data_IF_922902661056
#
_entry.id   IF_922902661056
#
_cell.length_a   1.000
_cell.length_b   1.000
_cell.length_c   1.000
_cell.angle_alpha   90.00
_cell.angle_beta   90.00
_cell.angle_gamma   90.00
#
_symmetry.space_group_name_H-M   'P 1'
#
loop_
_entity.id
_entity.type
_entity.pdbx_description
1 polymer ?
#
# COMPACT_ATOMS: atom_id res chain seq x y z
N UNK A 1 21.32 4.03 28.95
CA UNK A 1 20.03 3.70 28.81
C UNK A 1 20.56 2.57 27.52
N UNK A 2 19.24 1.70 26.93
CA UNK A 2 19.28 0.52 25.89
C UNK A 2 18.90 1.60 24.68
N UNK A 3 19.27 1.28 23.40
CA UNK A 3 19.33 2.16 22.27
C UNK A 3 18.41 1.81 21.12
N UNK A 4 18.38 2.05 20.36
CA UNK A 4 17.47 1.84 18.96
C UNK A 4 16.39 2.60 18.47
N UNK A 5 15.89 2.64 17.20
CA UNK A 5 14.90 3.62 16.65
C UNK A 5 13.60 3.47 16.88
N UNK A 6 13.78 1.57 17.02
CA UNK A 6 12.03 1.66 17.27
C UNK A 6 12.68 0.07 18.11
N UNK A 7 11.79 -0.69 19.44
CA UNK A 7 11.83 -1.69 19.83
C UNK A 7 11.98 -2.52 19.05
N UNK A 8 12.27 -3.68 19.55
CA UNK A 8 13.06 -3.57 21.23
C UNK A 8 14.23 -2.53 21.23
N UNK A 9 14.21 -2.20 22.52
CA UNK A 9 15.98 -1.29 22.97
C UNK A 9 16.69 -2.00 23.23
N UNK A 10 18.27 -1.89 22.39
CA UNK A 10 19.20 -3.15 23.35
C UNK A 10 20.23 -2.18 23.14
N UNK A 11 21.55 -3.36 23.82
CA UNK A 11 22.98 -1.98 24.25
C UNK A 11 23.45 -1.34 23.24
N UNK A 12 23.36 -2.02 21.75
CA UNK A 12 24.19 -1.72 20.56
C UNK A 12 22.60 -0.87 19.16
N UNK A 13 21.41 -1.28 19.95
CA UNK A 13 20.22 -1.02 18.77
C UNK A 13 19.92 -1.76 17.73
N UNK A 14 21.02 -2.63 17.50
CA UNK A 14 20.95 -3.56 16.50
C UNK A 14 19.95 -4.53 16.41
N UNK A 15 19.15 -4.69 17.44
CA UNK A 15 18.14 -5.78 17.62
C UNK A 15 16.68 -4.91 17.64
N UNK A 16 16.65 -3.13 16.80
CA UNK A 16 15.33 -2.48 16.54
C UNK A 16 15.13 -3.41 15.54
N UNK A 17 13.21 -3.26 15.31
CA UNK A 17 13.01 -3.53 14.47
C UNK A 17 12.66 -2.99 13.14
N UNK A 18 12.97 -1.87 13.01
CA UNK A 18 13.15 -1.06 12.16
C UNK A 18 14.51 0.01 12.28
N UNK A 19 15.06 -0.24 11.44
CA UNK A 19 16.51 1.45 11.64
C UNK A 19 15.70 3.02 11.14
N UNK A 20 16.30 3.93 11.16
CA UNK A 20 15.37 5.10 11.17
C UNK A 20 16.18 4.66 9.11
N UNK A 21 15.29 5.95 8.89
CA UNK A 21 15.45 6.19 7.12
C UNK A 21 16.62 6.90 6.83
N UNK A 22 17.12 6.47 5.32
CA UNK A 22 16.29 6.46 4.34
C UNK A 22 15.94 5.21 4.27
N UNK A 23 14.96 4.50 3.85
CA UNK A 23 14.27 3.16 3.13
C UNK A 23 14.41 2.93 1.73
N UNK A 24 14.96 1.91 1.18
CA UNK A 24 15.24 2.34 -0.66
C UNK A 24 13.96 1.13 -0.39
N UNK A 25 13.28 1.10 -1.50
CA UNK A 25 12.19 0.32 -1.89
C UNK A 25 12.55 -0.26 -3.43
N UNK A 26 12.48 -1.24 -4.23
CA UNK A 26 12.02 -1.86 -5.53
C UNK A 26 10.74 -2.48 -5.47
N UNK A 27 10.39 -2.62 -6.23
CA UNK A 27 8.96 -4.10 -6.72
C UNK A 27 8.11 -3.68 -7.68
N UNK A 28 7.53 -5.02 -7.71
CA UNK A 28 6.21 -4.83 -9.03
C UNK A 28 5.05 -4.21 -8.43
N UNK A 29 4.18 -3.13 -8.77
CA UNK A 29 3.14 -3.02 -8.30
C UNK A 29 1.98 -3.29 -9.59
N UNK A 30 0.94 -4.24 -9.26
CA UNK A 30 -0.46 -4.23 -10.19
C UNK A 30 -1.08 -3.15 -9.39
N UNK A 31 -1.45 -1.82 -10.02
CA UNK A 31 -2.72 -1.11 -9.79
C UNK A 31 -4.16 -1.21 -10.25
N UNK A 32 -5.07 -1.05 -9.70
CA UNK A 32 -6.57 -1.77 -10.47
C UNK A 32 -7.06 -0.02 -9.57
N UNK A 33 -7.87 0.91 -10.82
CA UNK A 33 -8.49 2.08 -10.54
C UNK A 33 -9.99 1.32 -10.54
N UNK A 34 -10.59 1.73 -9.92
CA UNK A 34 -11.99 1.12 -9.62
C UNK A 34 -12.82 2.68 -9.24
N UNK A 35 -14.55 2.47 -9.72
CA UNK A 35 -15.48 3.05 -9.01
C UNK A 35 -15.92 2.36 -7.65
N UNK A 36 -16.07 3.70 -6.82
CA UNK A 36 -16.66 2.86 -5.44
C UNK A 36 -18.51 3.58 -4.93
N UNK A 37 -18.96 3.54 -4.51
CA UNK A 37 -20.00 3.86 -3.43
C UNK A 37 -19.22 4.98 -3.02
N UNK A 38 -20.18 6.56 -3.53
CA UNK A 38 -19.28 7.97 -2.94
C UNK A 38 -19.35 7.91 -1.37
N UNK A 39 -20.35 7.40 -1.05
CA UNK A 39 -20.85 7.70 0.57
C UNK A 39 -20.35 7.09 1.50
N UNK A 40 -19.66 5.73 0.64
CA UNK A 40 -19.40 5.09 1.48
C UNK A 40 -17.62 5.30 2.02
N UNK A 41 -17.30 5.68 0.73
CA UNK A 41 -15.91 6.57 0.61
C UNK A 41 -15.54 7.23 1.45
N UNK A 42 -16.82 8.11 1.58
CA UNK A 42 -16.78 9.63 2.29
C UNK A 42 -16.93 9.45 4.01
N UNK A 43 -17.43 7.93 4.22
CA UNK A 43 -17.32 8.00 5.70
C UNK A 43 -16.01 7.26 6.35
N UNK A 44 -15.11 7.00 5.42
CA UNK A 44 -13.69 6.12 5.96
C UNK A 44 -12.70 7.33 5.65
N UNK A 45 -13.03 8.78 4.99
CA UNK A 45 -12.29 10.39 5.15
C UNK A 45 -11.80 10.02 6.31
N UNK A 46 -11.23 11.00 6.68
CA UNK A 46 -10.92 11.70 7.87
C UNK A 46 -11.75 13.09 7.97
N UNK A 47 -12.05 13.65 9.30
CA UNK A 47 -12.71 15.19 9.20
C UNK A 47 -11.33 16.07 8.44
N UNK A 48 -12.50 16.79 7.75
CA UNK A 48 -11.45 17.72 7.38
C UNK A 48 -10.57 17.48 5.30
N UNK A 49 -10.76 16.01 5.58
CA UNK A 49 -9.65 15.77 4.51
C UNK A 49 -9.58 16.37 3.05
N UNK A 50 -11.35 15.81 3.26
CA UNK A 50 -11.81 16.80 0.96
C UNK A 50 -12.98 16.06 1.17
N UNK A 51 -13.57 16.17 -0.23
CA UNK A 51 -14.37 14.91 -0.51
C UNK A 51 -14.66 14.12 -1.67
N UNK A 52 -15.06 13.07 -1.54
CA UNK A 52 -14.53 11.25 -1.93
C UNK A 52 -15.21 11.80 -3.59
N UNK A 53 -14.48 11.36 -4.59
CA UNK A 53 -14.76 11.85 -6.24
C UNK A 53 -15.76 10.52 -6.35
N UNK A 54 -15.63 9.29 -5.43
CA UNK A 54 -16.29 8.08 -6.17
C UNK A 54 -15.34 7.22 -6.99
N UNK A 55 -14.05 7.47 -6.72
CA UNK A 55 -12.82 7.16 -7.74
C UNK A 55 -11.76 6.30 -6.10
N UNK A 56 -11.50 4.84 -6.79
CA UNK A 56 -10.59 3.92 -5.65
C UNK A 56 -9.18 3.22 -6.62
N UNK A 57 -8.48 3.16 -6.08
CA UNK A 57 -7.41 2.47 -6.52
C UNK A 57 -6.98 1.12 -5.42
N UNK A 58 -7.12 -0.14 -6.49
CA UNK A 58 -6.40 -1.25 -5.20
C UNK A 58 -4.77 -1.19 -5.91
N UNK A 59 -3.95 -1.48 -4.82
CA UNK A 59 -2.48 -1.64 -5.12
C UNK A 59 -2.31 -3.65 -4.69
N UNK A 60 -1.89 -4.31 -5.72
CA UNK A 60 -1.43 -5.51 -4.86
C UNK A 60 0.30 -5.53 -5.29
N UNK A 61 1.17 -5.97 -4.30
CA UNK A 61 2.66 -5.06 -4.48
C UNK A 61 3.70 -6.60 -4.18
N UNK A 62 4.67 -7.00 -4.84
CA UNK A 62 5.76 -7.50 -4.16
C UNK A 62 6.86 -6.67 -4.29
N UNK A 63 7.28 -6.31 -2.56
CA UNK A 63 8.46 -5.40 -2.53
C UNK A 63 9.88 -6.28 -2.26
N UNK A 64 10.83 -5.58 -2.76
CA UNK A 64 12.22 -5.47 -1.63
C UNK A 64 12.36 -4.28 -1.52
N UNK A 65 13.19 -4.42 0.04
CA UNK A 65 13.56 -2.98 0.81
C UNK A 65 14.68 -3.27 1.20
N UNK A 66 15.62 -1.83 1.22
CA UNK A 66 16.88 -2.36 1.92
C UNK A 66 17.21 -0.64 2.52
N UNK A 67 17.82 -0.98 3.94
CA UNK A 67 18.81 0.70 4.38
C UNK A 67 20.28 0.67 3.42
N UNK A 68 21.40 0.34 4.16
CA UNK A 68 22.42 0.16 3.85
C UNK A 68 23.19 -0.91 2.79
N UNK A 69 22.05 -2.01 2.42
CA UNK A 69 21.93 -3.00 1.39
C UNK A 69 22.79 -4.12 2.26
N UNK A 70 22.39 -4.47 3.38
CA UNK A 70 22.55 -5.90 4.25
C UNK A 70 21.60 -6.25 3.90
N UNK A 71 20.21 -5.91 3.77
CA UNK A 71 18.91 -6.24 4.25
C UNK A 71 18.75 -7.88 3.05
N UNK A 72 19.34 -7.23 1.72
CA UNK A 72 19.42 -7.80 0.60
C UNK A 72 20.18 -8.97 0.08
N UNK A 73 21.09 -9.16 1.22
CA UNK A 73 21.89 -10.55 1.49
C UNK A 73 20.66 -11.93 1.96
N UNK A 74 19.74 -11.03 3.09
CA UNK A 74 18.74 -11.85 3.65
C UNK A 74 17.51 -11.38 3.15
N UNK A 75 17.04 -12.31 2.16
CA UNK A 75 15.72 -11.81 1.65
C UNK A 75 14.49 -11.92 2.72
N UNK A 76 14.24 -12.81 3.58
CA UNK A 76 13.21 -13.07 5.09
C UNK A 76 13.44 -11.49 5.70
N UNK A 77 14.14 -10.58 5.67
CA UNK A 77 14.40 -8.52 5.82
C UNK A 77 13.80 -8.00 5.15
N UNK A 78 14.28 -8.01 3.70
CA UNK A 78 14.35 -7.46 2.68
C UNK A 78 12.70 -7.60 2.04
N UNK A 79 11.90 -8.78 1.93
CA UNK A 79 10.98 -9.11 1.13
C UNK A 79 9.58 -8.83 1.82
N UNK A 80 8.61 -8.30 1.45
CA UNK A 80 7.44 -8.66 1.71
C UNK A 80 6.55 -8.52 0.57
N UNK A 81 4.94 -8.61 1.02
CA UNK A 81 3.71 -8.15 -0.10
C UNK A 81 2.84 -7.32 0.31
N UNK A 82 2.15 -7.06 -0.34
CA UNK A 82 1.11 -5.40 0.54
C UNK A 82 0.18 -5.05 -0.67
N UNK A 83 -1.18 -5.49 0.18
CA UNK A 83 -2.07 -4.78 -0.37
C UNK A 83 -2.74 -3.58 0.17
N UNK A 84 -3.61 -2.71 -0.37
CA UNK A 84 -3.85 -1.46 -0.12
C UNK A 84 -5.24 -0.76 -0.42
N UNK A 85 -6.00 -0.11 -0.47
CA UNK A 85 -6.92 0.42 -0.75
C UNK A 85 -6.89 1.90 -0.90
N UNK A 86 -7.17 3.07 -1.89
CA UNK A 86 -6.73 4.61 -1.81
C UNK A 86 -8.46 5.32 -2.42
N UNK A 87 -8.32 6.03 -1.17
CA UNK A 87 -9.65 6.56 -1.92
C UNK A 87 -9.32 7.77 -2.43
N UNK A 88 -10.22 8.35 -3.37
CA UNK A 88 -9.93 9.83 -4.51
C UNK A 88 -10.85 10.38 -3.65
N UNK A 89 -10.27 11.68 -3.20
CA UNK A 89 -11.08 12.77 -2.57
C UNK A 89 -10.45 14.30 -3.27
N UNK A 90 -11.41 15.45 -3.48
CA UNK A 90 -11.02 16.57 -3.82
C UNK A 90 -10.41 17.26 -2.35
N UNK A 91 -9.43 17.67 -2.01
CA UNK A 91 -8.59 18.37 -1.01
C UNK A 91 -7.95 19.61 -1.83
N UNK A 92 -8.51 20.70 -0.92
CA UNK A 92 -8.18 22.14 -1.89
C UNK A 92 -8.17 22.34 -3.16
N UNK A 93 -8.99 21.72 -3.93
CA UNK A 93 -9.29 21.76 -5.71
C UNK A 93 -8.45 20.84 -5.88
N UNK A 94 -7.65 20.43 -5.60
CA UNK A 94 -6.99 19.06 -5.87
C UNK A 94 -7.30 17.65 -5.60
N UNK A 95 -7.17 16.88 -6.68
CA UNK A 95 -6.91 15.13 -6.44
C UNK A 95 -6.22 14.59 -4.96
N UNK A 96 -6.12 13.77 -3.70
CA UNK A 96 -5.82 13.86 -2.87
C UNK A 96 -5.89 12.50 -2.58
N UNK A 97 -5.44 11.42 -2.28
CA UNK A 97 -6.01 9.74 -1.60
C UNK A 97 -5.38 9.66 -0.36
N UNK A 98 -6.44 9.18 0.45
CA UNK A 98 -6.22 8.86 2.04
C UNK A 98 -5.80 7.59 1.89
N UNK A 99 -5.44 6.48 2.41
CA UNK A 99 -5.56 5.24 2.45
C UNK A 99 -5.84 4.76 3.91
N UNK A 100 -7.37 3.86 3.91
CA UNK A 100 -8.38 3.57 5.03
C UNK A 100 -7.08 2.22 5.13
N UNK A 101 -7.24 1.24 4.27
CA UNK A 101 -6.53 -0.30 4.64
C UNK A 101 -5.24 -0.81 3.72
N UNK A 102 -4.93 -1.00 4.65
CA UNK A 102 -3.28 -2.28 4.11
C UNK A 102 -2.92 -2.78 4.80
N UNK A 103 -2.19 -3.92 4.23
CA UNK A 103 -2.28 -5.23 4.80
C UNK A 103 -0.79 -5.60 4.03
N UNK A 104 -0.35 -6.20 4.93
CA UNK A 104 1.15 -6.58 4.48
C UNK A 104 2.07 -8.41 5.21
N UNK A 105 2.37 -8.79 4.86
CA UNK A 105 2.96 -10.33 5.28
C UNK A 105 3.95 -9.79 5.82
N UNK A 106 4.80 -8.60 5.95
CA UNK A 106 5.80 -8.94 7.02
C UNK A 106 5.75 -7.67 8.51
N UNK A 107 6.36 -8.01 9.31
CA UNK A 107 5.94 -6.78 10.65
C UNK A 107 6.78 -5.50 10.29
N UNK A 108 8.63 -5.71 9.65
CA UNK A 108 8.94 -4.82 9.26
C UNK A 108 8.27 -3.69 8.61
N UNK A 109 7.71 -4.17 7.62
CA UNK A 109 7.17 -3.80 6.83
C UNK A 109 5.79 -3.32 7.34
N UNK A 110 5.15 -3.91 8.72
CA UNK A 110 3.97 -2.98 9.37
C UNK A 110 4.29 -2.08 10.07
N UNK A 111 5.80 -2.16 10.80
CA UNK A 111 5.72 -0.92 11.42
C UNK A 111 6.79 0.32 10.82
N UNK A 112 7.12 -0.12 9.76
CA UNK A 112 7.60 0.82 9.02
C UNK A 112 6.24 1.97 8.00
N UNK A 113 4.98 1.43 8.01
CA UNK A 113 3.66 1.70 7.66
C UNK A 113 3.28 3.03 8.92
N UNK A 114 3.46 1.95 10.19
CA UNK A 114 2.37 3.18 10.80
C UNK A 114 3.33 4.44 11.74
N UNK A 115 5.24 4.04 11.06
CA UNK A 115 5.72 5.14 11.66
C UNK A 115 5.22 5.96 10.28
N UNK A 116 4.83 6.15 9.25
CA UNK A 116 4.28 7.00 8.39
C UNK A 116 2.64 7.51 8.26
N UNK A 117 1.89 6.66 8.60
CA UNK A 117 0.44 6.70 8.54
C UNK A 117 -0.12 6.08 7.81
N UNK A 118 0.39 4.80 7.57
CA UNK A 118 0.19 3.51 6.63
C UNK A 118 -0.53 2.73 7.73
N UNK A 119 -1.96 2.64 7.51
CA UNK A 119 -2.58 1.82 8.71
C UNK A 119 -2.72 0.12 8.43
N UNK A 120 -1.11 -0.17 8.86
CA UNK A 120 -0.84 -1.36 8.11
C UNK A 120 -1.72 -2.93 9.27
N UNK A 121 -2.13 -3.60 8.57
CA UNK A 121 -2.24 -4.62 9.50
C UNK A 121 -1.45 -6.31 8.83
N UNK A 122 -1.53 -7.10 9.60
CA UNK A 122 -0.88 -8.38 9.02
C UNK A 122 -2.07 -9.59 8.48
N UNK A 123 -1.55 -9.54 6.99
CA UNK A 123 -2.67 -10.77 5.84
C UNK A 123 -1.50 -11.38 5.03
N UNK A 124 -2.09 -12.27 4.43
CA UNK A 124 -1.51 -12.99 3.33
C UNK A 124 -2.05 -12.34 1.74
N UNK A 125 -0.73 -12.29 1.25
CA UNK A 125 -1.11 -11.34 0.21
C UNK A 125 -0.13 -12.40 -1.35
N UNK A 126 -0.87 -12.72 -2.10
CA UNK A 126 -0.10 -13.28 -3.41
C UNK A 126 -0.68 -12.37 -4.79
N UNK A 127 0.11 -12.59 -5.81
CA UNK A 127 0.16 -11.81 -7.07
C UNK A 127 0.89 -13.05 -8.04
N UNK A 128 0.35 -13.47 -8.94
CA UNK A 128 0.85 -13.92 -10.35
C UNK A 128 2.08 -12.89 -10.60
N UNK A 129 3.73 -13.65 -10.63
CA UNK A 129 4.56 -12.82 -11.11
C UNK A 129 4.85 -13.27 -13.00
N UNK A 130 5.35 -12.65 -12.97
CA UNK A 130 5.39 -11.74 -14.63
C UNK A 130 7.32 -12.09 -14.35
N UNK A 131 7.61 -13.19 -15.40
CA UNK A 131 9.08 -13.88 -15.65
C UNK A 131 9.45 -13.63 -17.16
N UNK A 132 10.82 -12.71 -17.21
CA UNK A 132 10.69 -12.41 -18.58
C UNK A 132 11.41 -13.74 -19.53
N UNK A 133 10.36 -14.73 -19.90
CA UNK A 133 10.79 -15.93 -20.42
C UNK A 133 9.39 -15.95 -21.75
N UNK A 134 9.46 -16.84 -22.73
CA UNK A 134 8.30 -16.84 -23.85
C UNK A 134 8.40 -18.44 -23.27
N UNK A 135 7.32 -18.50 -22.05
CA UNK A 135 6.68 -19.89 -21.67
C UNK A 135 5.22 -19.25 -20.94
N UNK A 136 4.31 -20.24 -21.06
CA UNK A 136 2.88 -20.07 -20.59
C UNK A 136 2.91 -19.74 -19.26
N UNK A 137 3.56 -20.55 -18.48
CA UNK A 137 3.82 -20.18 -17.20
C UNK A 137 4.40 -18.62 -16.66
N UNK A 138 5.33 -18.16 -17.53
CA UNK A 138 5.74 -17.21 -17.14
C UNK A 138 5.30 -15.62 -17.18
N UNK A 139 3.49 -16.15 -17.42
CA UNK A 139 2.51 -14.78 -17.21
C UNK A 139 3.70 -13.95 -18.13
N UNK A 140 3.85 -14.06 -19.35
CA UNK A 140 4.21 -12.57 -20.15
C UNK A 140 3.98 -11.13 -20.10
N UNK A 141 4.42 -10.30 -19.92
CA UNK A 141 3.54 -8.81 -20.26
C UNK A 141 3.01 -8.23 -21.35
N UNK A 142 2.32 -8.62 -22.18
CA UNK A 142 1.85 -8.70 -23.65
C UNK A 142 0.04 -8.64 -23.47
N UNK A 143 -0.53 -8.67 -24.66
CA UNK A 143 -1.72 -8.78 -24.89
C UNK A 143 -1.96 -10.03 -24.58
N UNK A 144 -3.61 -10.40 -23.86
CA UNK A 144 -4.11 -11.95 -23.73
C UNK A 144 -3.43 -12.68 -22.10
N UNK A 145 -2.27 -11.87 -21.51
CA UNK A 145 -1.45 -12.32 -20.34
C UNK A 145 -2.56 -12.23 -19.64
N UNK A 146 -2.94 -13.26 -18.33
CA UNK A 146 -4.14 -13.64 -17.16
C UNK A 146 -3.15 -13.05 -15.93
N UNK A 147 -3.24 -12.61 -14.93
CA UNK A 147 -3.04 -12.04 -13.64
C UNK A 147 -3.91 -12.85 -12.46
N UNK A 148 -3.39 -13.27 -11.57
CA UNK A 148 -4.56 -13.29 -10.33
C UNK A 148 -3.80 -12.42 -9.00
N UNK A 149 -4.82 -12.13 -8.25
CA UNK A 149 -3.62 -11.32 -7.14
C UNK A 149 -5.20 -11.93 -5.97
N UNK A 150 -4.64 -11.92 -4.70
CA UNK A 150 -5.61 -11.92 -3.47
C UNK A 150 -4.94 -11.74 -2.33
N UNK A 151 -6.05 -10.95 -1.34
CA UNK A 151 -5.67 -11.20 0.02
C UNK A 151 -6.37 -11.94 0.76
N UNK A 152 -5.91 -12.73 1.92
CA UNK A 152 -6.41 -13.17 3.31
C UNK A 152 -5.73 -12.22 4.19
N UNK A 153 -6.96 -12.08 5.54
CA UNK A 153 -6.49 -11.77 6.51
C UNK A 153 -7.35 -13.02 7.68
N UNK A 154 -6.32 -13.30 8.69
CA UNK A 154 -6.51 -14.45 9.74
C UNK A 154 -7.41 -15.74 9.16
N UNK A 155 -7.13 -16.60 8.07
CA UNK A 155 -7.53 -17.52 7.21
C UNK A 155 -8.98 -17.02 6.34
N UNK A 156 -9.29 -15.70 6.62
CA UNK A 156 -10.84 -14.95 5.29
C UNK A 156 -9.78 -14.37 4.10
N UNK A 157 -10.77 -14.89 2.75
CA UNK A 157 -10.34 -13.99 2.04
C UNK A 157 -10.95 -12.83 1.93
N UNK A 158 -10.69 -11.70 1.62
CA UNK A 158 -10.76 -10.55 1.29
C UNK A 158 -10.62 -9.48 0.60
N UNK A 159 -10.14 -10.26 -0.88
CA UNK A 159 -9.60 -9.55 -1.90
C UNK A 159 -9.21 -10.76 -2.99
N UNK A 160 -10.03 -10.50 -4.12
CA UNK A 160 -9.76 -11.66 -5.37
C UNK A 160 -9.74 -10.66 -6.19
N UNK A 161 -9.11 -10.63 -7.10
CA UNK A 161 -8.63 -10.29 -8.69
C UNK A 161 -8.05 -11.14 -9.73
N UNK A 162 -8.56 -10.68 -10.60
CA UNK A 162 -8.32 -11.78 -11.83
C UNK A 162 -8.26 -10.27 -12.86
N UNK A 163 -7.12 -10.39 -14.03
CA UNK A 163 -6.26 -9.19 -14.53
C UNK A 163 -6.37 -10.09 -16.17
N UNK A 164 -6.25 -9.33 -17.00
CA UNK A 164 -6.09 -9.34 -18.20
C UNK A 164 -5.28 -8.05 -18.95
N UNK A 165 -3.97 -8.50 -19.18
CA UNK A 165 -3.34 -7.54 -20.39
C UNK A 165 -3.91 -7.21 -21.49
N UNK A 166 -3.66 -6.03 -22.26
CA UNK A 166 -4.39 -5.77 -23.43
C UNK A 166 -3.36 -5.63 -24.34
N UNK A 167 -1.74 -5.18 -23.95
CA UNK A 167 -0.73 -4.52 -24.72
C UNK A 167 -0.96 -3.43 -24.80
N UNK A 168 -1.43 -2.54 -24.29
CA UNK A 168 -1.68 -1.46 -24.46
C UNK A 168 -0.75 -0.94 -23.47
N UNK A 169 -0.36 0.67 -23.14
CA UNK A 169 0.77 1.30 -22.10
C UNK A 169 -0.02 1.58 -21.49
N UNK A 170 -0.08 1.39 -19.82
CA UNK A 170 -0.88 1.18 -18.64
C UNK A 170 -0.13 2.74 -18.70
N UNK A 171 -0.86 3.31 -17.57
CA UNK A 171 -0.62 4.88 -16.75
C UNK A 171 -0.27 4.33 -15.30
N UNK A 172 0.37 5.67 -14.58
CA UNK A 172 0.74 5.41 -13.14
C UNK A 172 -0.93 5.62 -12.69
N UNK A 173 -0.84 5.18 -11.69
CA UNK A 173 -2.24 4.97 -10.63
C UNK A 173 -1.86 5.13 -9.41
N UNK A 174 -3.02 5.66 -9.01
CA UNK A 174 -2.94 5.71 -7.21
C UNK A 174 -1.93 6.50 -6.34
N UNK A 175 -1.71 5.96 -5.80
CA UNK A 175 -0.12 7.02 -4.82
C UNK A 175 1.10 6.85 -6.07
N UNK A 176 1.17 6.44 -7.09
CA UNK A 176 2.39 6.71 -8.42
C UNK A 176 1.77 8.02 -8.91
N UNK A 177 0.86 8.25 -9.00
CA UNK A 177 0.52 9.41 -9.55
C UNK A 177 0.09 10.88 -8.69
N UNK A 178 -0.63 10.73 -7.88
CA UNK A 178 -1.31 11.36 -6.47
C UNK A 178 -0.80 11.23 -5.25
N UNK A 179 -0.90 12.26 -4.55
CA UNK A 179 -0.39 12.34 -3.35
C UNK A 179 -1.15 11.45 -1.99
N UNK A 180 -0.77 11.06 -1.66
CA UNK A 180 -1.37 9.79 -0.71
C UNK A 180 -1.21 10.32 1.10
N UNK A 181 -1.98 9.98 1.43
CA UNK A 181 -2.25 10.85 3.01
C UNK A 181 -3.09 9.19 3.74
N UNK A 182 -2.02 9.49 4.91
CA UNK A 182 -3.01 8.34 5.93
C UNK A 182 -2.63 9.42 7.26
N UNK A 183 -3.00 8.41 8.10
CA UNK A 183 -2.90 8.96 9.74
C UNK A 183 -1.72 8.28 10.61
N UNK A 184 -1.02 9.20 11.40
CA UNK A 184 -0.20 8.59 12.60
C UNK A 184 -1.11 8.96 13.93
N UNK A 185 -1.16 7.82 15.13
CA UNK A 185 -1.17 8.27 16.51
C UNK A 185 -0.57 7.01 16.96
N UNK A 186 -0.28 7.42 18.56
CA UNK A 186 0.65 6.69 19.08
C UNK A 186 -0.04 6.04 20.51
N UNK A 187 -1.14 5.26 20.22
CA UNK A 187 -2.20 4.69 21.46
C UNK A 187 -1.06 4.13 22.68
N UNK A 188 -1.39 4.43 24.17
CA UNK A 188 -0.85 4.21 25.14
C UNK A 188 -1.62 3.59 26.24
N UNK A 189 -0.97 2.88 26.85
CA UNK A 189 -1.58 1.68 28.32
C UNK A 189 -0.88 2.50 29.34
N UNK A 190 0.11 3.40 29.59
CA UNK A 190 0.77 3.99 30.47
C UNK A 190 0.25 5.05 31.03
N UNK A 191 -0.55 4.46 32.29
CA UNK A 191 -1.69 5.63 32.93
C UNK A 191 -2.98 4.77 32.96
N UNK A 192 -4.02 5.81 31.64
CA UNK A 192 -5.30 5.24 30.85
C UNK A 192 -4.79 4.97 30.03
N UNK A 193 -5.64 4.01 28.89
CA UNK A 193 -5.80 3.46 27.77
C UNK A 193 -6.46 4.76 26.96
N UNK A 194 -5.24 5.19 26.25
CA UNK A 194 -5.08 6.60 25.62
C UNK A 194 -4.95 6.27 23.84
N UNK A 195 -5.89 6.19 23.13
CA UNK A 195 -5.65 5.86 21.44
C UNK A 195 -4.66 6.72 20.64
N UNK A 196 -4.38 8.58 21.34
CA UNK A 196 -3.25 9.21 20.99
C UNK A 196 -4.23 9.85 19.67
N UNK A 197 -3.90 11.78 20.24
CA UNK A 197 -4.67 12.12 18.66
C UNK A 197 -4.06 11.59 17.18
N UNK A 198 -5.17 11.16 16.60
CA UNK A 198 -4.56 10.91 15.23
C UNK A 198 -4.38 12.32 14.03
N UNK A 199 -3.02 12.48 13.73
CA UNK A 199 -2.46 13.35 12.71
C UNK A 199 -2.26 12.93 11.51
N UNK A 200 -2.98 13.96 10.56
CA UNK A 200 -2.89 13.56 9.11
C UNK A 200 -0.94 13.98 8.75
N UNK A 201 -0.78 12.56 7.79
CA UNK A 201 0.85 12.42 7.72
C UNK A 201 0.62 12.34 6.03
N UNK A 202 1.93 12.72 5.55
CA UNK A 202 1.93 12.23 4.05
C UNK A 202 3.95 11.32 4.31
N UNK A 203 3.78 10.82 3.38
CA UNK A 203 5.47 10.76 3.47
C UNK A 203 6.39 11.04 2.32
N UNK A 204 7.71 11.62 2.82
CA UNK A 204 8.44 12.02 1.58
C UNK A 204 9.47 10.94 1.12
N UNK A 205 8.68 11.24 -0.03
CA UNK A 205 9.38 10.13 -1.32
C UNK A 205 10.46 10.47 -2.21
N UNK A 206 11.45 10.10 -2.44
CA UNK A 206 12.69 10.41 -3.51
C UNK A 206 13.45 9.65 -4.47
N UNK A 207 13.95 9.77 -5.32
CA UNK A 207 14.34 9.38 -6.48
C UNK A 207 13.19 8.40 -7.36
N UNK A 208 12.36 8.84 -7.02
CA UNK A 208 11.51 7.74 -7.62
C UNK A 208 11.78 7.46 -9.47
N UNK A 209 11.62 5.95 -9.71
CA UNK A 209 12.39 5.29 -11.05
C UNK A 209 10.93 4.73 -11.51
N UNK A 210 10.61 4.51 -12.55
CA UNK A 210 9.78 2.99 -12.89
C UNK A 210 10.20 2.50 -14.41
N UNK A 211 10.31 1.49 -14.66
CA UNK A 211 9.62 0.58 -15.92
C UNK A 211 8.88 0.84 -16.29
N UNK A 212 8.46 0.46 -17.88
CA UNK A 212 7.49 0.29 -18.53
C UNK A 212 5.98 -0.20 -17.76
N UNK A 213 4.74 0.58 -18.02
CA UNK A 213 3.75 0.23 -17.47
C UNK A 213 2.69 -0.56 -19.00
N UNK A 214 2.25 -1.53 -18.03
CA UNK A 214 1.40 -2.30 -18.91
C UNK A 214 -0.10 -2.06 -18.54
N UNK A 215 -1.11 -1.95 -19.58
CA UNK A 215 -2.15 -1.46 -19.56
C UNK A 215 -3.17 -2.89 -19.21
N UNK A 216 -4.26 -2.98 -18.77
CA UNK A 216 -5.01 -4.17 -18.91
C UNK A 216 -6.81 -3.30 -18.11
N UNK A 217 -7.00 -4.42 -17.91
CA UNK A 217 -8.45 -4.45 -17.49
C UNK A 217 -8.52 -5.62 -15.96
N UNK A 218 -9.13 -5.52 -15.03
CA UNK A 218 -9.77 -6.08 -14.30
C UNK A 218 -11.14 -6.50 -13.29
N UNK A 219 -11.01 -7.69 -13.13
CA UNK A 219 -12.03 -8.19 -12.49
C UNK A 219 -11.47 -8.13 -10.63
N UNK A 220 -12.31 -7.37 -9.75
CA UNK A 220 -12.15 -6.76 -8.08
C UNK A 220 -13.26 -7.18 -7.75
N UNK A 221 -13.13 -8.08 -6.40
CA UNK A 221 -13.99 -8.35 -5.70
C UNK A 221 -13.23 -8.48 -4.35
N UNK A 222 -14.15 -7.22 -3.52
CA UNK A 222 -13.87 -7.41 -1.85
C UNK A 222 -14.80 -8.45 -0.81
N UNK A 223 -14.31 -9.30 -0.26
CA UNK A 223 -15.73 -10.06 0.66
C UNK A 223 -15.75 -10.03 1.57
N UNK A 224 -17.15 -10.20 2.25
CA UNK A 224 -16.81 -9.90 3.71
C UNK A 224 -16.29 -10.46 4.77
N UNK A 225 -15.78 -9.77 5.81
CA UNK A 225 -15.27 -10.36 7.12
C UNK A 225 -16.04 -9.73 8.24
N UNK A 226 -15.77 -10.53 9.47
CA UNK A 226 -16.87 -10.15 11.05
C UNK A 226 -16.02 -8.99 11.45
N UNK A 227 -14.65 -8.26 11.07
CA UNK A 227 -13.93 -7.61 11.84
C UNK A 227 -13.14 -6.67 10.46
N UNK A 228 -13.42 -7.31 9.31
CA UNK A 228 -12.68 -6.07 8.31
C UNK A 228 -13.40 -5.36 7.53
N UNK A 229 -13.66 -4.16 7.15
CA UNK A 229 -14.49 -3.43 6.42
C UNK A 229 -14.15 -3.12 5.14
N UNK A 230 -13.07 -3.96 4.74
CA UNK A 230 -12.83 -3.51 3.28
C UNK A 230 -13.93 -3.85 2.21
N UNK A 231 -14.87 -4.96 2.48
CA UNK A 231 -15.77 -5.17 1.82
C UNK A 231 -17.04 -3.59 1.97
N UNK A 232 -16.90 -2.86 2.26
CA UNK A 232 -17.60 -1.35 2.52
C UNK A 232 -17.65 -0.55 1.29
N UNK A 233 -15.86 -0.87 1.03
CA UNK A 233 -15.57 -0.04 -0.21
C UNK A 233 -15.39 -1.13 -1.67
N UNK A 234 -16.17 -1.96 -1.69
CA UNK A 234 -16.47 -2.80 -2.88
C UNK A 234 -16.45 -2.17 -4.13
N UNK A 235 -15.75 -2.77 -5.26
CA UNK A 235 -15.31 -2.31 -6.53
C UNK A 235 -17.15 -2.17 -7.41
N UNK A 236 -17.40 -1.00 -7.70
CA UNK A 236 -18.21 -0.75 -9.04
C UNK A 236 -18.35 -1.17 -10.11
N UNK A 237 -18.46 -2.13 -10.81
CA UNK A 237 -17.68 -2.78 -12.54
C UNK A 237 -16.42 -2.86 -12.16
N UNK A 238 -15.98 -2.85 -13.66
CA UNK A 238 -14.67 -3.55 -14.30
C UNK A 238 -13.06 -2.46 -13.72
N UNK A 239 -12.53 -2.42 -13.03
CA UNK A 239 -11.40 -1.96 -13.24
C UNK A 239 -10.15 -1.74 -14.34
N UNK A 240 -9.57 0.10 -14.14
CA UNK A 240 -8.59 -0.78 -14.83
C UNK A 240 -6.97 -0.70 -14.43
N UNK A 241 -6.25 -2.04 -14.79
CA UNK A 241 -5.18 -2.36 -14.31
C UNK A 241 -4.16 -1.66 -15.47
N UNK A 242 -3.59 -1.71 -14.50
CA UNK A 242 -1.36 -0.92 -14.67
C UNK A 242 -0.55 -2.17 -14.13
N UNK A 243 0.62 -2.79 -14.86
CA UNK A 243 1.29 -3.39 -14.09
C UNK A 243 2.91 -2.76 -14.37
N UNK A 244 3.75 -2.41 -13.37
CA UNK A 244 5.13 -1.91 -13.45
C UNK A 244 5.74 -2.63 -12.42
N UNK A 245 7.42 -2.28 -12.78
CA UNK A 245 7.92 -2.47 -11.80
C UNK A 245 8.49 -1.04 -11.10
N UNK A 246 9.02 -0.56 -10.08
CA UNK A 246 9.14 0.63 -9.64
C UNK A 246 10.16 0.59 -8.68
N UNK A 247 11.10 1.55 -8.02
CA UNK A 247 11.84 2.26 -7.10
C UNK A 247 11.65 3.47 -6.76
N UNK A 248 11.83 3.76 -4.64
CA UNK A 248 11.76 4.91 -4.54
C UNK A 248 12.62 5.24 -2.98
N UNK A 249 12.86 5.71 -2.34
CA UNK A 249 13.55 5.97 -1.01
C UNK A 249 12.30 6.86 -0.52
N UNK A 250 12.16 6.13 0.89
CA UNK A 250 11.33 6.90 1.88
C UNK A 250 12.49 7.76 2.94
N UNK A 251 12.46 8.89 2.57
CA UNK A 251 12.76 9.73 3.73
C UNK A 251 12.81 10.22 4.88
N UNK A 252 11.52 10.36 5.18
CA UNK A 252 10.67 10.53 6.47
C UNK A 252 8.93 10.97 6.27
N UNK A 253 8.50 11.50 7.00
CA UNK A 253 7.46 11.73 6.89
C UNK A 253 6.54 13.52 7.33
N UNK A 254 5.80 13.78 6.96
CA UNK A 254 5.50 15.43 7.22
C UNK A 254 3.99 15.52 7.77
N UNK A 255 3.78 15.98 8.53
CA UNK A 255 2.68 16.82 8.93
C UNK A 255 1.90 17.21 8.08
N UNK A 256 0.38 16.90 7.77
CA UNK A 256 -0.44 17.44 6.39
C UNK A 256 -1.75 18.04 6.98
N UNK A 257 -1.80 18.76 8.15
CA UNK A 257 -2.83 19.25 8.58
C UNK A 257 -3.89 20.14 7.23
N UNK A 258 -5.17 19.58 7.93
CA UNK A 258 -6.04 20.70 7.22
C UNK A 258 -6.01 21.38 8.23
N UNK A 259 -5.75 23.10 7.30
CA UNK A 259 -5.56 24.48 7.79
C UNK A 259 -6.71 24.46 8.55
N UNK A 260 -6.60 25.49 9.62
CA UNK A 260 -7.74 25.97 10.73
C UNK A 260 -7.92 27.09 9.44
#
# INVERSE_FOLDING_TARGET
>A
MPQGFTPPYSPTGRSSLVPPPPWHYAGQILSMAFAVDKAAAESFLPSGFGTATGRAVAHCCEWQSTTDGWELLDPAYAQYREFFVLLEAMRDGQPALYCPFIYVDQDISMARGWLQGWPKKLGSVWMTRPYDLDHIAAAPRRAGTRLGATLAVKDRRLMEARITLDGSEGTRLGFLATPTFGLIASPTIVGQPDPGQPQLARALVENFTAGTFHGGTAELAFLASPRDELADLAPQGPAAASLANVAFSITGAVKADAQE
#
